data_IF_479361208113
#
_entry.id   IF_479361208113
#
_cell.length_a   1.000
_cell.length_b   1.000
_cell.length_c   1.000
_cell.angle_alpha   90.00
_cell.angle_beta   90.00
_cell.angle_gamma   90.00
#
_symmetry.space_group_name_H-M   'P 1'
#
loop_
_entity.id
_entity.type
_entity.pdbx_description
1 polymer ?
#
# COMPACT_ATOMS: atom_id res chain seq x y z
N UNK A 1 10.34 25.19 13.06
CA UNK A 1 10.85 24.22 12.98
C UNK A 1 10.36 23.37 11.40
N UNK A 2 10.93 23.50 10.36
CA UNK A 2 10.42 23.21 8.89
C UNK A 2 10.25 21.98 9.47
N UNK A 3 9.09 21.14 8.53
CA UNK A 3 9.00 20.04 8.51
C UNK A 3 9.00 19.59 6.92
N UNK A 4 8.93 17.85 6.90
CA UNK A 4 8.37 17.80 5.53
C UNK A 4 7.11 18.46 4.92
N UNK A 5 6.24 19.13 5.67
CA UNK A 5 5.40 19.07 4.93
C UNK A 5 5.45 20.45 4.13
N UNK A 6 6.28 21.35 5.00
CA UNK A 6 6.35 22.80 4.20
C UNK A 6 7.54 22.47 3.07
N UNK A 7 8.56 21.64 3.24
CA UNK A 7 9.66 21.20 2.22
C UNK A 7 9.01 20.92 1.09
N UNK A 8 7.79 19.87 1.13
CA UNK A 8 6.65 19.62 -0.07
C UNK A 8 6.01 20.80 -0.68
N UNK A 9 5.41 21.49 0.16
CA UNK A 9 4.94 23.10 -0.11
C UNK A 9 5.94 24.07 -1.12
N UNK A 10 7.20 24.17 -0.70
CA UNK A 10 7.96 24.88 -0.73
C UNK A 10 8.59 24.75 -2.58
N UNK A 11 8.53 23.13 -3.00
CA UNK A 11 9.40 22.29 -3.43
C UNK A 11 10.92 22.13 -3.07
N UNK A 12 11.09 21.99 -2.12
CA UNK A 12 12.25 21.64 -1.78
C UNK A 12 12.88 20.32 -1.85
N UNK A 13 13.33 20.08 -3.29
CA UNK A 13 14.00 18.68 -3.37
C UNK A 13 15.25 17.89 -2.74
N UNK A 14 15.75 19.09 -2.43
CA UNK A 14 16.82 18.51 -1.55
C UNK A 14 17.00 18.20 0.08
N UNK A 15 15.95 18.93 0.37
CA UNK A 15 15.62 18.38 2.11
C UNK A 15 14.71 17.45 1.90
N UNK A 16 13.32 17.31 1.04
CA UNK A 16 12.61 16.33 0.83
C UNK A 16 13.45 14.88 0.56
N UNK A 17 14.74 14.63 -0.10
CA UNK A 17 15.61 14.22 -0.40
C UNK A 17 16.41 13.39 0.85
N UNK A 18 16.62 14.05 2.01
CA UNK A 18 17.75 14.23 2.87
C UNK A 18 16.71 13.36 4.06
N UNK A 19 15.44 13.71 3.90
CA UNK A 19 14.67 13.38 5.00
C UNK A 19 14.02 11.57 4.49
N UNK A 20 14.04 11.72 3.09
CA UNK A 20 13.40 10.27 2.45
C UNK A 20 15.09 9.81 2.86
N UNK A 21 15.68 9.61 3.11
CA UNK A 21 16.90 8.62 3.11
C UNK A 21 16.88 8.40 4.70
N UNK A 22 16.50 8.92 5.64
CA UNK A 22 16.17 8.11 6.75
C UNK A 22 14.99 7.70 6.79
N UNK A 23 15.09 6.19 7.36
CA UNK A 23 14.28 4.87 7.04
C UNK A 23 13.59 5.06 8.10
N UNK A 24 13.37 5.75 9.26
CA UNK A 24 12.30 6.34 10.27
C UNK A 24 11.25 6.79 10.32
N UNK A 25 11.32 7.91 9.41
CA UNK A 25 10.01 8.60 8.75
C UNK A 25 8.56 7.90 7.94
N UNK A 26 7.85 8.21 8.43
CA UNK A 26 6.59 7.71 7.52
C UNK A 26 6.10 9.18 6.58
N UNK A 27 6.67 8.63 5.51
CA UNK A 27 6.09 9.52 4.22
C UNK A 27 4.70 9.12 3.99
N UNK A 28 3.88 8.35 4.68
CA UNK A 28 2.48 8.65 4.85
C UNK A 28 1.74 9.18 5.66
N UNK A 29 2.60 9.70 7.22
CA UNK A 29 2.01 10.26 8.03
C UNK A 29 1.14 11.37 7.34
N UNK A 30 0.23 11.70 7.28
CA UNK A 30 -0.85 13.13 7.12
C UNK A 30 -0.62 14.23 8.09
N UNK A 31 -0.24 15.65 7.42
CA UNK A 31 -0.32 16.74 8.78
C UNK A 31 -1.78 16.65 9.58
N UNK A 32 -1.80 17.58 10.26
CA UNK A 32 -3.06 17.92 11.01
C UNK A 32 -4.57 17.73 10.33
N UNK A 33 -4.39 17.98 9.11
CA UNK A 33 -5.53 17.83 7.72
C UNK A 33 -5.80 16.22 7.32
N UNK A 34 -4.79 15.80 7.75
CA UNK A 34 -4.50 14.51 6.94
C UNK A 34 -4.26 14.50 5.69
N UNK A 35 -3.31 15.65 5.17
CA UNK A 35 -2.45 15.66 4.12
C UNK A 35 -0.90 15.11 3.88
N UNK A 36 -0.56 13.99 3.59
CA UNK A 36 0.71 13.08 3.78
C UNK A 36 1.69 14.33 2.28
N UNK A 37 2.76 13.64 2.58
CA UNK A 37 3.83 15.22 1.90
C UNK A 37 3.45 14.43 0.37
N UNK A 38 2.77 13.55 -0.36
CA UNK A 38 2.28 13.61 -1.96
C UNK A 38 1.37 14.14 -1.92
N UNK A 39 0.28 14.52 -0.98
CA UNK A 39 -0.96 15.29 -0.92
C UNK A 39 -0.21 16.44 -1.60
N UNK A 40 0.67 17.33 -0.58
CA UNK A 40 1.39 18.23 -0.88
C UNK A 40 1.56 18.50 -1.71
N UNK A 41 2.90 17.82 -2.61
CA UNK A 41 3.59 17.95 -3.67
C UNK A 41 2.93 17.72 -4.70
N UNK A 42 1.71 17.15 -4.88
CA UNK A 42 0.66 17.04 -5.81
C UNK A 42 -0.77 18.24 -5.77
N UNK A 43 -0.47 18.86 -4.82
CA UNK A 43 -1.20 20.20 -4.87
C UNK A 43 -0.18 21.64 -5.24
N UNK A 44 0.76 21.29 -5.34
CA UNK A 44 1.58 22.41 -5.41
C UNK A 44 2.30 22.35 -6.32
N UNK A 45 2.46 21.50 -7.53
CA UNK A 45 2.71 21.41 -9.00
C UNK A 45 4.65 20.24 -8.74
N UNK A 46 4.69 19.87 -7.38
CA UNK A 46 6.30 19.67 -7.41
C UNK A 46 6.78 18.30 -7.85
N UNK A 47 6.63 17.94 -9.07
CA UNK A 47 6.45 16.57 -9.96
C UNK A 47 8.37 15.80 -9.67
N UNK A 48 8.89 16.93 -9.17
CA UNK A 48 10.37 15.68 -9.13
C UNK A 48 10.08 15.27 -7.53
N UNK A 49 9.41 16.00 -6.47
CA UNK A 49 8.92 15.45 -5.68
C UNK A 49 7.71 14.14 -5.45
N UNK A 50 7.03 14.40 -5.76
CA UNK A 50 6.29 13.41 -6.21
C UNK A 50 7.05 12.05 -6.90
N UNK A 51 7.76 12.19 -8.04
CA UNK A 51 8.33 10.96 -8.13
C UNK A 51 9.41 10.45 -7.78
N UNK A 52 10.07 11.22 -6.50
CA UNK A 52 10.49 10.46 -5.53
C UNK A 52 9.39 9.83 -4.59
N UNK A 53 9.42 10.20 -3.92
CA UNK A 53 7.93 9.95 -3.16
C UNK A 53 7.39 8.60 -3.47
N UNK A 54 7.15 8.61 -4.90
CA UNK A 54 6.54 7.59 -5.18
C UNK A 54 7.41 6.25 -5.49
N UNK A 55 8.45 6.63 -5.68
CA UNK A 55 9.70 6.07 -5.86
C UNK A 55 9.93 5.04 -4.76
N UNK A 56 9.95 5.86 -3.11
CA UNK A 56 9.71 5.57 -2.20
C UNK A 56 8.90 4.80 -1.54
N UNK A 57 7.79 4.17 -2.39
CA UNK A 57 7.03 3.15 -1.90
C UNK A 57 5.86 4.73 -0.89
N UNK A 58 5.51 5.84 -1.32
CA UNK A 58 4.41 6.75 -0.82
C UNK A 58 3.06 6.12 -1.27
N UNK A 59 1.96 5.68 -1.05
CA UNK A 59 0.66 5.64 -0.98
C UNK A 59 0.27 6.62 -1.97
N UNK A 60 -0.27 6.09 -2.93
CA UNK A 60 -0.53 6.49 -4.08
C UNK A 60 -1.82 7.24 -3.77
N UNK A 61 -2.90 6.38 -3.23
CA UNK A 61 -4.64 6.39 -3.12
C UNK A 61 -4.90 6.37 -1.70
N UNK A 62 -3.37 7.11 -0.83
CA UNK A 62 -3.64 7.84 0.44
C UNK A 62 -5.32 8.64 0.67
N UNK A 63 -5.79 9.08 1.15
CA UNK A 63 -6.46 10.09 1.75
C UNK A 63 -6.27 10.87 2.69
N UNK A 64 -6.49 12.23 2.17
CA UNK A 64 -6.98 13.53 3.63
C UNK A 64 -8.40 13.31 4.51
N UNK A 65 -8.53 14.34 5.14
CA UNK A 65 -9.93 14.31 5.71
C UNK A 65 -10.75 14.76 5.22
N UNK A 66 -10.65 15.02 3.83
CA UNK A 66 -12.25 14.94 3.07
C UNK A 66 -12.04 13.74 1.45
N UNK A 67 -11.10 12.83 2.23
CA UNK A 67 -11.25 11.63 1.37
C UNK A 67 -10.82 11.67 -0.45
N UNK A 68 -10.07 13.36 0.04
CA UNK A 68 -9.67 13.38 -1.83
C UNK A 68 -7.60 12.57 -2.09
N UNK A 69 -8.10 12.03 -3.27
CA UNK A 69 -6.34 11.43 -3.16
C UNK A 69 -5.44 12.44 -3.29
N UNK A 70 -4.26 12.24 -3.66
CA UNK A 70 -3.13 13.19 -4.47
C UNK A 70 -3.85 13.21 -6.30
N UNK A 71 -4.81 12.40 -6.13
CA UNK A 71 -4.65 12.36 -8.40
C UNK A 71 -6.49 13.56 -7.80
N UNK A 72 -6.70 13.86 -7.24
CA UNK A 72 -7.79 14.21 -6.97
C UNK A 72 -6.98 15.92 -7.02
N UNK A 73 -6.29 16.29 -6.08
CA UNK A 73 -5.35 17.35 -5.59
C UNK A 73 -4.44 17.96 -7.13
N UNK A 74 -4.19 16.61 -7.81
CA UNK A 74 -3.43 17.37 -8.93
C UNK A 74 -4.44 17.54 -10.21
N UNK A 75 -5.30 16.89 -10.08
CA UNK A 75 -6.44 17.52 -11.51
C UNK A 75 -6.83 18.78 -10.80
N UNK A 76 -7.36 18.71 -9.62
CA UNK A 76 -7.87 20.26 -9.28
C UNK A 76 -6.90 21.35 -9.23
N UNK A 77 -5.91 21.22 -9.36
CA UNK A 77 -4.43 22.50 -9.48
C UNK A 77 -4.17 22.51 -10.61
N UNK A 78 -4.51 21.56 -12.02
CA UNK A 78 -4.01 21.32 -13.53
C UNK A 78 -3.00 21.12 -13.30
N UNK A 79 -2.01 20.61 -13.03
CA UNK A 79 -0.71 19.84 -12.78
C UNK A 79 -0.79 18.56 -13.65
N UNK A 80 -1.02 18.55 -14.86
CA UNK A 80 -1.18 17.51 -15.90
C UNK A 80 0.25 16.30 -15.55
N UNK A 81 1.16 17.05 -15.50
CA UNK A 81 2.52 15.94 -15.53
C UNK A 81 2.47 15.27 -14.29
N UNK A 82 1.89 15.71 -13.41
CA UNK A 82 1.61 14.73 -11.77
C UNK A 82 0.56 13.84 -12.64
N UNK A 83 -0.40 14.78 -12.63
CA UNK A 83 -1.75 13.52 -12.81
C UNK A 83 -1.01 12.01 -13.51
N UNK A 84 -0.49 11.96 -15.08
CA UNK A 84 0.22 11.47 -15.75
C UNK A 84 1.35 10.51 -14.78
N UNK A 85 1.79 10.93 -14.02
CA UNK A 85 2.73 9.91 -13.29
C UNK A 85 2.04 9.51 -12.40
N UNK A 86 0.79 9.78 -11.44
CA UNK A 86 0.02 9.16 -10.82
C UNK A 86 -0.91 8.04 -11.13
N UNK A 87 -1.33 8.64 -12.62
CA UNK A 87 -2.40 7.07 -13.18
C UNK A 87 -0.93 6.42 -13.48
N UNK A 88 -0.03 6.12 -13.99
CA UNK A 88 1.57 5.53 -14.53
C UNK A 88 1.53 4.60 -13.03
N UNK A 89 1.72 5.31 -11.72
CA UNK A 89 1.52 4.28 -11.04
C UNK A 89 0.29 3.65 -10.22
N UNK A 90 -0.97 3.61 -11.41
CA UNK A 90 -1.48 2.97 -10.95
C UNK A 90 -2.80 3.23 -9.80
N UNK A 91 -3.05 4.78 -9.83
CA UNK A 91 -3.77 5.53 -9.24
C UNK A 91 -5.20 5.15 -9.66
N UNK A 92 -5.98 4.96 -8.02
CA UNK A 92 -7.32 5.28 -8.76
C UNK A 92 -8.23 6.22 -9.45
N UNK A 93 -8.50 6.14 -10.79
CA UNK A 93 -8.45 6.99 -11.62
C UNK A 93 -10.49 7.38 -11.13
N UNK A 94 -11.07 6.28 -10.62
CA UNK A 94 -12.72 6.66 -10.34
C UNK A 94 -13.02 6.72 -8.72
N UNK A 95 -11.86 6.65 -7.92
CA UNK A 95 -11.99 7.33 -6.45
C UNK A 95 -13.23 8.34 -6.17
N UNK A 96 -13.63 7.84 -5.26
CA UNK A 96 -14.54 8.95 -4.61
C UNK A 96 -14.35 9.64 -3.51
N UNK A 97 -14.34 11.43 -3.57
CA UNK A 97 -14.18 11.99 -2.13
C UNK A 97 -15.58 11.65 -1.64
N UNK A 98 -15.21 12.66 -0.20
CA UNK A 98 -16.20 12.65 0.69
C UNK A 98 -18.01 13.49 -0.01
N UNK A 99 -17.35 14.35 -0.67
CA UNK A 99 -18.83 15.15 -1.52
C UNK A 99 -19.31 13.93 -2.82
N UNK A 100 -18.51 12.76 -3.41
CA UNK A 100 -18.73 11.60 -3.80
C UNK A 100 -18.24 12.69 -5.37
N UNK A 101 -17.32 13.67 -5.23
CA UNK A 101 -16.44 14.06 -6.31
C UNK A 101 -15.17 12.80 -7.04
N UNK A 102 -14.93 12.43 -8.45
CA UNK A 102 -13.94 11.81 -8.75
C UNK A 102 -12.70 13.06 -8.97
N UNK A 103 -11.64 12.44 -9.24
CA UNK A 103 -10.69 13.41 -9.98
C UNK A 103 -11.35 14.20 -11.45
N UNK A 104 -11.89 13.38 -12.12
CA UNK A 104 -12.58 14.08 -13.50
C UNK A 104 -13.87 14.98 -13.09
N UNK A 105 -14.24 14.74 -11.81
CA UNK A 105 -15.42 16.68 -11.37
C UNK A 105 -14.49 17.45 -11.56
N UNK A 106 -13.36 17.23 -10.49
CA UNK A 106 -12.21 18.49 -10.26
C UNK A 106 -12.09 18.94 -12.05
N UNK A 107 -11.17 18.22 -12.62
CA UNK A 107 -10.80 18.81 -13.64
C UNK A 107 -11.82 19.40 -15.22
N UNK A 108 -12.97 18.92 -14.23
CA UNK A 108 -14.15 19.35 -15.25
C UNK A 108 -14.39 21.21 -15.19
N UNK A 109 -14.89 20.95 -13.56
CA UNK A 109 -14.95 21.66 -12.93
C UNK A 109 -13.93 23.40 -13.24
N UNK A 110 -12.85 23.16 -13.30
CA UNK A 110 -11.74 23.76 -13.59
C UNK A 110 -11.46 24.22 -14.90
N UNK A 111 -12.17 23.49 -15.92
CA UNK A 111 -12.13 23.73 -17.64
C UNK A 111 -10.62 23.49 -17.67
N UNK A 112 -9.70 22.17 -16.80
CA UNK A 112 -8.57 21.81 -17.37
C UNK A 112 -8.98 20.55 -18.43
N UNK A 113 -8.83 20.71 -19.94
CA UNK A 113 -9.54 19.88 -20.62
C UNK A 113 -8.72 18.65 -20.65
N UNK A 114 -7.21 19.05 -21.01
CA UNK A 114 -6.40 18.35 -21.24
C UNK A 114 -6.06 17.22 -20.27
N UNK A 115 -5.88 17.49 -18.95
CA UNK A 115 -6.57 16.60 -18.02
C UNK A 115 -7.54 15.69 -17.89
N UNK A 116 -8.72 16.49 -18.29
CA UNK A 116 -10.01 15.63 -18.42
C UNK A 116 -9.93 14.62 -19.38
N UNK A 117 -9.50 15.02 -20.39
CA UNK A 117 -8.93 13.96 -21.62
C UNK A 117 -8.50 12.43 -20.84
N UNK A 118 -6.96 13.04 -21.07
CA UNK A 118 -6.13 12.04 -19.81
C UNK A 118 -6.68 11.19 -19.27
N UNK A 119 -7.81 11.85 -17.70
CA UNK A 119 -8.39 11.24 -17.22
C UNK A 119 -9.51 9.59 -17.97
N UNK A 120 -10.46 10.43 -18.91
CA UNK A 120 -10.93 9.74 -19.70
C UNK A 120 -10.53 8.75 -20.50
N UNK A 121 -9.06 8.84 -21.14
CA UNK A 121 -8.34 7.86 -21.73
C UNK A 121 -7.67 6.93 -20.89
N UNK A 122 -7.85 7.26 -19.48
CA UNK A 122 -7.22 6.11 -18.73
C UNK A 122 -8.81 5.68 -17.74
N UNK A 123 -9.86 5.32 -18.16
CA UNK A 123 -11.08 4.77 -18.00
C UNK A 123 -11.73 5.68 -16.85
N UNK A 124 -11.58 6.52 -16.95
CA UNK A 124 -12.16 7.46 -15.71
C UNK A 124 -13.97 7.75 -16.27
N UNK A 125 -15.17 7.23 -15.52
CA UNK A 125 -16.12 7.18 -16.27
C UNK A 125 -16.89 8.30 -15.72
N UNK A 126 -17.21 8.72 -16.95
CA UNK A 126 -18.18 10.26 -17.25
C UNK A 126 -19.09 10.31 -16.41
N UNK A 127 -20.15 9.05 -15.73
CA UNK A 127 -21.59 8.98 -15.04
C UNK A 127 -21.34 8.81 -13.67
N UNK A 128 -20.39 9.04 -13.04
CA UNK A 128 -20.52 8.84 -11.63
C UNK A 128 -20.95 10.61 -11.40
N UNK A 129 -21.64 10.49 -10.31
CA UNK A 129 -22.91 11.08 -10.09
C UNK A 129 -22.18 11.91 -8.20
N UNK A 130 -21.91 12.88 -8.47
CA UNK A 130 -21.48 13.50 -6.92
C UNK A 130 -22.43 13.56 -5.67
N UNK A 131 -22.69 13.62 -4.86
CA UNK A 131 -23.83 13.98 -3.50
C UNK A 131 -24.60 15.07 -4.18
N UNK A 132 -24.54 16.07 -4.86
CA UNK A 132 -25.56 17.33 -5.38
C UNK A 132 -25.97 16.73 -6.40
N UNK A 133 -26.17 15.31 -7.14
CA UNK A 133 -26.74 15.54 -8.42
C UNK A 133 -25.85 15.81 -9.61
N UNK A 134 -24.84 16.00 -9.61
CA UNK A 134 -23.94 16.54 -10.43
C UNK A 134 -22.94 15.42 -11.00
N UNK A 135 -22.73 14.68 -12.38
CA UNK A 135 -21.80 14.13 -13.23
C UNK A 135 -20.93 15.36 -13.46
N UNK A 136 -19.19 14.64 -14.12
CA UNK A 136 -18.36 15.37 -14.15
C UNK A 136 -18.62 15.93 -15.70
N UNK A 137 -19.42 15.71 -16.65
CA UNK A 137 -19.65 16.48 -17.94
C UNK A 137 -20.80 17.68 -17.23
N UNK A 138 -21.64 17.27 -16.53
CA UNK A 138 -22.77 18.62 -15.51
C UNK A 138 -21.55 19.55 -15.47
N UNK A 139 -20.51 19.75 -14.27
CA UNK A 139 -19.54 20.39 -14.28
C UNK A 139 -18.52 20.66 -15.30
N UNK A 140 -18.11 20.04 -16.36
CA UNK A 140 -17.59 21.12 -17.87
C UNK A 140 -18.61 21.67 -18.19
N UNK A 141 -17.78 22.90 -18.62
CA UNK A 141 -18.21 23.52 -19.55
C UNK A 141 -17.76 24.26 -20.71
N UNK A 142 -18.45 24.58 -21.95
CA UNK A 142 -18.66 24.65 -23.34
C UNK A 142 -17.93 23.62 -24.03
N UNK A 143 -17.37 23.55 -24.53
CA UNK A 143 -16.68 22.65 -25.87
C UNK A 143 -16.28 21.56 -25.44
N UNK A 144 -15.70 21.87 -23.88
CA UNK A 144 -15.10 20.31 -23.05
C UNK A 144 -16.15 19.12 -22.46
N UNK A 145 -17.59 19.64 -22.14
CA UNK A 145 -18.42 19.24 -22.24
C UNK A 145 -19.05 18.44 -23.09
N UNK A 146 -18.87 18.61 -24.61
CA UNK A 146 -19.14 18.41 -25.77
C UNK A 146 -17.66 16.52 -26.30
N UNK A 147 -16.67 17.48 -26.33
CA UNK A 147 -15.81 16.79 -26.12
C UNK A 147 -15.41 15.45 -25.36
N UNK A 148 -15.90 15.27 -24.22
CA UNK A 148 -15.59 14.42 -23.15
C UNK A 148 -16.83 13.56 -22.87
N UNK A 149 -17.43 13.82 -23.81
CA UNK A 149 -19.04 13.12 -24.07
C UNK A 149 -18.73 12.22 -25.01
N UNK A 150 -18.16 12.94 -26.70
CA UNK A 150 -17.82 12.04 -28.02
C UNK A 150 -16.82 11.09 -27.57
N UNK A 151 -15.45 11.35 -26.50
CA UNK A 151 -14.36 11.04 -26.35
C UNK A 151 -15.46 9.07 -25.16
N UNK A 152 -16.15 9.62 -24.14
CA UNK A 152 -16.69 8.56 -23.39
C UNK A 152 -17.11 7.32 -24.26
N UNK A 153 -18.00 8.26 -25.53
CA UNK A 153 -18.92 7.01 -26.72
C UNK A 153 -18.18 6.27 -27.28
N UNK A 154 -16.75 6.85 -27.83
CA UNK A 154 -16.03 6.28 -28.74
C UNK A 154 -15.19 5.12 -27.59
N UNK A 155 -14.84 5.68 -26.13
CA UNK A 155 -14.50 4.46 -25.35
C UNK A 155 -15.36 3.66 -25.32
N UNK A 156 -16.61 3.50 -25.75
CA UNK A 156 -17.83 2.53 -25.29
C UNK A 156 -18.59 2.80 -23.66
N UNK A 157 -18.48 3.97 -22.97
CA UNK A 157 -18.79 3.74 -21.50
C UNK A 157 -20.22 4.67 -21.85
N UNK A 158 -20.59 3.00 -20.80
CA UNK A 158 -22.68 3.76 -20.48
C UNK A 158 -22.31 4.93 -19.87
N UNK A 159 -23.45 5.83 -20.62
CA UNK A 159 -23.90 7.23 -20.20
C UNK A 159 -24.93 7.27 -18.81
N UNK A 160 -25.33 6.46 -18.44
CA UNK A 160 -26.30 5.99 -17.07
C UNK A 160 -25.73 6.92 -15.73
N UNK A 161 -26.59 7.69 -15.43
CA UNK A 161 -26.24 8.24 -13.83
C UNK A 161 -25.53 7.07 -13.07
N UNK A 162 -24.43 7.25 -12.86
CA UNK A 162 -24.59 6.09 -11.63
C UNK A 162 -24.40 6.91 -9.93
N UNK A 163 -25.22 6.22 -9.15
CA UNK A 163 -26.04 6.63 -8.09
C UNK A 163 -24.48 7.14 -7.18
N UNK A 164 -24.42 7.71 -6.56
CA UNK A 164 -23.32 8.27 -5.18
C UNK A 164 -23.76 7.24 -4.44
N UNK A 165 -23.12 5.83 -4.13
CA UNK A 165 -23.38 5.22 -2.78
C UNK A 165 -22.33 5.65 -1.97
N UNK A 166 -22.36 6.28 -0.56
CA UNK A 166 -21.68 6.03 0.14
C UNK A 166 -21.23 4.96 0.50
N UNK A 167 -19.66 4.28 0.52
CA UNK A 167 -18.81 3.12 0.29
C UNK A 167 -18.08 3.22 1.31
N UNK A 168 -18.31 4.43 2.51
CA UNK A 168 -17.58 5.18 4.03
C UNK A 168 -17.42 3.41 4.80
N UNK A 169 -18.44 2.68 4.94
CA UNK A 169 -18.73 1.56 5.34
C UNK A 169 -18.34 -0.24 5.00
N UNK A 170 -17.63 0.37 3.45
CA UNK A 170 -16.72 -0.87 2.49
C UNK A 170 -15.42 -1.08 3.53
N UNK A 171 -15.20 -0.42 3.90
CA UNK A 171 -13.37 -0.65 3.96
C UNK A 171 -12.25 -0.70 2.31
N UNK A 172 -13.45 -0.17 1.59
CA UNK A 172 -11.73 0.39 0.33
C UNK A 172 -12.09 1.43 0.20
N UNK A 173 -12.10 2.45 1.13
CA UNK A 173 -12.01 3.87 1.30
C UNK A 173 -10.61 3.60 2.49
N UNK A 174 -9.33 3.40 1.95
CA UNK A 174 -8.04 3.75 2.69
C UNK A 174 -8.20 5.04 3.44
N UNK A 175 -9.12 5.52 4.00
CA UNK A 175 -9.29 6.88 5.10
C UNK A 175 -7.90 6.15 5.74
N UNK A 176 -7.18 7.24 6.09
CA UNK A 176 -5.55 7.17 7.01
C UNK A 176 -6.32 6.51 8.26
N UNK A 177 -7.65 6.35 8.55
CA UNK A 177 -8.46 5.62 9.62
C UNK A 177 -7.93 4.18 9.68
N UNK A 178 -7.69 3.23 8.94
CA UNK A 178 -7.49 1.93 9.19
C UNK A 178 -6.04 2.08 8.87
N UNK A 179 -4.91 3.17 9.12
CA UNK A 179 -4.01 2.82 10.03
C UNK A 179 -4.49 3.03 11.25
N UNK A 180 -5.36 2.32 12.06
CA UNK A 180 -5.97 2.34 13.39
C UNK A 180 -4.88 1.26 14.05
N UNK A 181 -4.59 0.35 13.71
CA UNK A 181 -3.65 -0.45 13.88
C UNK A 181 -2.45 -0.09 13.91
N UNK A 182 -2.09 0.86 13.14
CA UNK A 182 -0.38 1.58 13.60
C UNK A 182 -0.55 2.69 14.56
N UNK A 183 -1.68 3.36 15.01
CA UNK A 183 -1.46 4.10 15.97
C UNK A 183 -1.21 3.89 17.68
N UNK A 184 -1.70 2.08 17.70
CA UNK A 184 -0.94 2.20 19.01
C UNK A 184 -0.09 1.35 19.05
N UNK A 185 1.15 2.58 20.07
CA UNK A 185 2.18 2.10 20.62
C UNK A 185 1.53 0.93 21.54
N UNK A 186 2.37 -0.23 22.09
CA UNK A 186 2.20 -0.79 22.81
C UNK A 186 1.09 -1.75 22.92
N UNK A 187 0.28 -2.47 22.12
CA UNK A 187 -0.64 -3.35 21.52
C UNK A 187 -0.05 -4.31 22.72
N UNK A 188 -1.04 -4.91 23.85
CA UNK A 188 -0.66 -5.86 24.61
C UNK A 188 -1.52 -7.21 23.43
N UNK A 189 -0.77 -7.90 23.67
CA UNK A 189 -0.93 -9.39 23.56
C UNK A 189 -1.90 -9.88 23.66
N UNK A 190 -2.89 -9.34 25.30
CA UNK A 190 -3.81 -10.09 25.91
C UNK A 190 -5.77 -9.49 24.73
N UNK A 191 -4.85 -8.32 24.33
CA UNK A 191 -5.68 -8.15 23.19
C UNK A 191 -6.19 -8.61 22.04
N UNK A 192 -4.99 -9.66 21.44
CA UNK A 192 -5.17 -10.30 20.26
C UNK A 192 -6.05 -11.23 20.01
N UNK A 193 -6.93 -11.49 20.85
CA UNK A 193 -7.90 -13.22 20.96
C UNK A 193 -7.40 -13.83 20.30
N UNK A 194 -6.08 -14.53 20.70
CA UNK A 194 -5.73 -15.14 19.80
C UNK A 194 -6.64 -17.09 19.81
N UNK A 195 -6.77 -17.70 18.54
CA UNK A 195 -8.07 -18.66 18.73
C UNK A 195 -7.27 -20.03 18.07
N UNK A 196 -6.49 -19.63 16.90
CA UNK A 196 -5.93 -21.05 16.11
C UNK A 196 -4.88 -21.30 15.96
N UNK A 197 -3.90 -22.02 16.21
CA UNK A 197 -2.58 -22.02 15.95
C UNK A 197 -2.42 -22.68 14.21
N UNK A 198 -2.29 -21.91 13.57
CA UNK A 198 -2.35 -22.36 11.94
C UNK A 198 -0.95 -22.95 11.01
N UNK A 199 0.44 -22.30 11.77
CA UNK A 199 1.75 -23.13 11.79
C UNK A 199 2.41 -23.15 12.69
N UNK A 200 3.23 -23.62 13.01
CA UNK A 200 4.57 -23.99 13.41
C UNK A 200 5.83 -23.61 13.21
N UNK A 201 6.83 -23.04 12.99
CA UNK A 201 8.24 -22.94 12.52
C UNK A 201 8.97 -22.50 13.61
N UNK A 202 10.67 -22.92 13.39
CA UNK A 202 11.96 -22.33 13.93
C UNK A 202 11.60 -21.08 14.30
N UNK A 203 11.31 -20.00 13.69
CA UNK A 203 11.04 -18.64 13.59
C UNK A 203 9.69 -17.91 14.63
N UNK A 204 9.25 -19.15 15.01
CA UNK A 204 7.74 -18.59 15.75
C UNK A 204 6.90 -19.54 15.14
N UNK A 205 5.26 -18.77 16.49
CA UNK A 205 3.98 -19.99 16.29
C UNK A 205 3.32 -19.16 15.51
N UNK A 206 2.63 -19.03 14.62
CA UNK A 206 1.46 -18.26 14.09
C UNK A 206 0.53 -18.88 14.11
N UNK A 207 -0.62 -17.86 14.96
CA UNK A 207 -2.05 -17.84 15.32
C UNK A 207 -2.96 -16.92 14.70
N UNK A 208 -3.88 -17.52 14.14
CA UNK A 208 -5.54 -16.61 13.80
C UNK A 208 -5.90 -16.25 15.27
N UNK A 209 -6.54 -14.94 15.23
CA UNK A 209 -6.96 -13.50 15.81
C UNK A 209 -7.71 -13.30 16.01
N UNK A 210 -8.15 -12.13 16.70
CA UNK A 210 -8.59 -10.58 16.19
C UNK A 210 -8.77 -9.51 17.01
N UNK A 211 -7.98 -8.74 16.21
CA UNK A 211 -8.09 -7.25 17.38
C UNK A 211 -8.90 -6.58 16.71
N UNK A 212 -9.30 -5.41 17.59
CA UNK A 212 -10.51 -4.43 17.17
C UNK A 212 -11.35 -4.92 15.83
N UNK A 213 -12.02 -6.17 16.62
CA UNK A 213 -12.86 -6.86 15.38
C UNK A 213 -13.01 -6.93 13.95
N UNK A 214 -11.14 -6.96 14.07
CA UNK A 214 -10.85 -7.10 12.86
C UNK A 214 -9.99 -8.61 12.50
N UNK A 215 -9.91 -9.44 11.70
CA UNK A 215 -9.02 -11.04 11.93
C UNK A 215 -7.85 -10.74 11.47
N UNK A 216 -6.39 -11.26 12.40
CA UNK A 216 -5.52 -11.23 12.67
C UNK A 216 -4.58 -12.20 12.26
N UNK A 217 -3.91 -12.03 11.69
CA UNK A 217 -2.39 -13.50 11.70
C UNK A 217 -1.46 -12.78 13.17
N UNK A 218 -1.01 -13.41 13.96
CA UNK A 218 -0.61 -12.85 15.20
C UNK A 218 0.73 -14.31 15.13
N UNK A 219 2.33 -13.67 14.68
CA UNK A 219 3.45 -14.62 14.74
C UNK A 219 3.76 -14.13 16.05
N UNK A 220 3.95 -15.39 17.23
CA UNK A 220 5.14 -14.75 18.42
C UNK A 220 6.51 -15.46 17.39
N UNK A 221 7.33 -14.93 17.96
CA UNK A 221 8.36 -15.19 17.59
C UNK A 221 9.33 -16.18 18.52
N UNK A 222 10.15 -16.95 17.99
CA UNK A 222 10.65 -18.36 18.75
C UNK A 222 12.12 -17.33 18.96
N UNK A 223 11.89 -16.62 20.44
CA UNK A 223 13.48 -16.14 20.45
C UNK A 223 13.33 -16.96 22.31
N UNK A 224 14.68 -17.41 22.30
CA UNK A 224 15.15 -18.24 23.30
C UNK A 224 15.55 -17.31 24.68
N UNK A 225 16.04 -15.98 24.39
CA UNK A 225 16.00 -15.23 25.71
C UNK A 225 15.68 -13.77 25.23
N UNK A 226 14.27 -13.03 25.65
CA UNK A 226 13.93 -11.87 25.09
C UNK A 226 15.28 -10.43 26.45
N UNK A 227 16.07 -10.35 25.61
CA UNK A 227 16.68 -9.50 26.76
C UNK A 227 16.53 -7.92 26.24
N UNK A 228 16.46 -6.74 27.18
CA UNK A 228 16.11 -5.36 26.92
C UNK A 228 16.94 -4.89 25.99
N UNK A 229 17.91 -5.09 25.08
CA UNK A 229 18.22 -5.12 24.30
C UNK A 229 17.63 -5.64 22.59
N UNK A 230 16.96 -6.81 22.35
CA UNK A 230 16.10 -7.54 22.07
C UNK A 230 15.24 -6.70 21.93
N UNK A 231 14.39 -6.29 23.20
CA UNK A 231 13.36 -5.40 22.95
C UNK A 231 13.29 -4.29 22.58
N UNK A 232 14.20 -3.78 22.59
CA UNK A 232 14.57 -2.11 22.04
C UNK A 232 14.93 -2.55 20.40
N UNK A 233 15.93 -3.25 20.20
CA UNK A 233 15.33 -3.08 18.45
C UNK A 233 14.47 -3.86 17.88
N UNK A 234 13.70 -4.61 18.36
CA UNK A 234 12.83 -5.22 18.48
C UNK A 234 11.82 -3.94 17.87
N UNK A 235 11.62 -2.57 18.85
CA UNK A 235 11.01 -1.96 18.92
C UNK A 235 11.12 -0.67 17.90
N UNK A 236 13.02 -0.36 17.22
CA UNK A 236 13.15 0.23 16.19
C UNK A 236 13.03 -0.23 15.06
N UNK A 237 12.93 -1.70 15.12
CA UNK A 237 12.82 -1.77 13.60
C UNK A 237 11.91 -2.33 12.89
N UNK A 238 10.01 -2.12 13.84
CA UNK A 238 8.83 -2.53 13.42
C UNK A 238 8.48 -1.24 12.72
N UNK A 239 8.84 0.06 12.86
CA UNK A 239 8.44 1.35 11.80
C UNK A 239 9.14 1.25 10.80
N UNK A 240 10.05 0.51 10.42
CA UNK A 240 11.02 0.01 9.09
C UNK A 240 10.18 -0.51 7.98
N UNK A 241 9.61 -1.82 8.54
CA UNK A 241 8.62 -2.43 7.85
C UNK A 241 7.24 -1.80 7.86
N UNK A 242 6.49 -0.88 8.59
CA UNK A 242 5.48 0.07 8.14
C UNK A 242 5.42 0.80 6.96
N UNK A 243 6.74 1.13 6.95
CA UNK A 243 6.43 2.44 5.95
C UNK A 243 7.20 1.90 4.67
N UNK A 244 6.91 0.63 4.23
CA UNK A 244 6.73 -0.21 2.57
C UNK A 244 5.92 -0.61 2.35
N UNK A 245 4.63 0.19 1.46
CA UNK A 245 3.61 0.57 0.78
C UNK A 245 4.00 0.20 -0.65
N UNK A 246 4.03 -1.10 -0.75
CA UNK A 246 3.87 -1.91 -2.15
C UNK A 246 3.20 -2.83 -2.49
N UNK A 247 2.59 -2.78 -3.63
CA UNK A 247 1.22 -3.59 -4.08
C UNK A 247 1.85 -5.09 -3.63
N UNK A 248 3.44 -5.74 -4.19
CA UNK A 248 3.35 -7.32 -3.77
C UNK A 248 3.94 -7.14 -2.58
N UNK A 249 3.66 -6.38 -1.59
CA UNK A 249 4.50 -6.33 -0.11
C UNK A 249 3.17 -6.54 0.93
N UNK A 250 3.44 -7.08 1.76
CA UNK A 250 2.07 -7.81 2.87
C UNK A 250 2.87 -6.89 4.14
N UNK A 251 2.12 -5.48 4.18
CA UNK A 251 2.61 -5.10 5.71
C UNK A 251 2.02 -5.50 6.80
N UNK A 252 3.08 -5.47 7.67
CA UNK A 252 2.82 -5.52 9.00
C UNK A 252 1.73 -4.48 9.51
N UNK A 253 0.90 -4.80 10.49
CA UNK A 253 0.50 -3.56 10.71
C UNK A 253 0.78 -3.69 12.27
N UNK A 254 1.36 -4.36 12.72
CA UNK A 254 1.05 -3.91 14.35
C UNK A 254 2.18 -4.68 14.69
N UNK A 255 2.95 -4.72 15.79
CA UNK A 255 3.64 -5.37 16.83
C UNK A 255 3.37 -5.39 18.04
N UNK A 256 3.38 -6.43 18.99
CA UNK A 256 3.88 -6.36 20.55
C UNK A 256 4.93 -6.50 21.48
N UNK A 257 5.21 -5.72 21.87
CA UNK A 257 6.82 -6.30 22.64
C UNK A 257 6.25 -6.30 23.89
N UNK A 258 5.82 -8.06 24.66
CA UNK A 258 5.42 -7.65 25.71
C UNK A 258 6.40 -9.24 26.40
N UNK A 259 7.44 -9.32 26.95
CA UNK A 259 8.62 -10.21 27.27
C UNK A 259 7.96 -11.23 28.14
N UNK A 260 8.40 -12.66 27.65
CA UNK A 260 9.02 -13.18 26.79
C UNK A 260 8.49 -13.18 25.49
N UNK A 261 7.13 -12.64 24.96
CA UNK A 261 6.59 -12.68 23.77
C UNK A 261 6.83 -11.83 23.06
N UNK A 262 7.38 -11.84 21.62
CA UNK A 262 7.25 -11.07 20.47
C UNK A 262 6.62 -11.16 19.67
N UNK A 263 5.89 -10.35 19.46
CA UNK A 263 5.15 -10.37 18.28
C UNK A 263 4.84 -9.57 16.99
N UNK A 264 4.88 -10.02 15.92
CA UNK A 264 4.32 -9.59 14.40
C UNK A 264 2.71 -9.96 14.35
N UNK A 265 1.89 -8.89 14.13
CA UNK A 265 0.82 -8.66 13.67
C UNK A 265 0.35 -8.54 12.02
N UNK A 266 0.09 -9.04 11.08
CA UNK A 266 -0.71 -9.00 9.50
C UNK A 266 -2.04 -9.49 9.42
N UNK A 267 -2.47 -9.12 8.31
CA UNK A 267 -3.23 -8.94 8.03
C UNK A 267 -4.26 -10.44 7.61
N UNK A 268 -5.41 -10.89 7.99
CA UNK A 268 -5.62 -12.31 7.83
C UNK A 268 -5.80 -12.66 6.36
N UNK A 269 -5.59 -13.59 5.77
CA UNK A 269 -5.95 -13.66 4.11
C UNK A 269 -6.53 -14.95 4.01
N UNK A 270 -7.58 -15.52 3.66
CA UNK A 270 -8.38 -16.12 3.56
C UNK A 270 -8.03 -17.76 2.92
N UNK A 271 -6.90 -17.42 1.97
CA UNK A 271 -6.46 -18.16 0.69
C UNK A 271 -5.11 -18.56 1.21
N UNK A 272 -4.56 -18.11 2.37
CA UNK A 272 -3.42 -18.32 3.23
C UNK A 272 -1.86 -18.16 1.83
N UNK A 273 -0.66 -18.83 2.29
CA UNK A 273 0.08 -18.83 1.44
C UNK A 273 0.31 -19.67 0.15
N UNK A 274 1.19 -19.07 -1.10
CA UNK A 274 0.95 -19.49 -2.23
C UNK A 274 1.23 -21.40 -2.60
N UNK A 275 1.95 -21.61 -0.83
CA UNK A 275 1.80 -23.36 -0.59
C UNK A 275 0.69 -23.79 -0.49
N UNK A 276 -0.16 -23.20 0.54
CA UNK A 276 -1.58 -23.54 0.54
C UNK A 276 -2.17 -23.40 -0.79
N UNK A 277 -2.60 -22.64 -1.93
CA UNK A 277 -2.79 -22.83 -2.80
C UNK A 277 -2.19 -23.86 -3.79
N UNK A 278 -0.98 -23.67 -3.96
CA UNK A 278 -0.05 -24.82 -4.77
C UNK A 278 -0.61 -26.33 -4.65
N UNK A 279 -0.08 -27.17 -3.38
CA UNK A 279 -0.22 -27.83 -2.61
C UNK A 279 -0.75 -28.47 -1.70
N UNK A 280 -1.89 -27.49 -0.90
CA UNK A 280 -3.15 -28.21 -0.25
C UNK A 280 -4.42 -28.09 -0.95
N UNK A 281 -5.40 -28.94 -0.31
CA UNK A 281 -6.94 -28.81 -1.08
C UNK A 281 -7.61 -27.16 -1.08
N UNK A 282 -7.06 -26.47 -1.89
CA UNK A 282 -7.69 -25.33 -2.63
C UNK A 282 -8.19 -25.40 -3.93
N UNK A 283 -9.70 -24.83 -3.68
CA UNK A 283 -10.36 -24.79 -4.77
C UNK A 283 -9.69 -24.45 -6.35
N UNK A 284 -8.50 -23.50 -6.31
CA UNK A 284 -8.26 -22.54 -6.87
C UNK A 284 -7.09 -23.80 -7.66
N UNK A 285 -7.50 -23.62 -9.42
CA UNK A 285 -6.74 -24.08 -10.30
C UNK A 285 -5.47 -22.85 -10.84
N UNK A 286 -4.37 -23.17 -10.60
CA UNK A 286 -3.22 -22.49 -10.92
C UNK A 286 -3.14 -22.34 -11.91
N UNK A 287 -3.17 -22.26 -13.54
CA UNK A 287 -2.52 -22.53 -15.03
C UNK A 287 -0.82 -21.39 -15.05
N UNK A 288 -0.92 -22.02 -16.40
CA UNK A 288 0.33 -21.30 -16.77
C UNK A 288 0.23 -19.81 -16.69
N UNK A 289 -0.79 -19.44 -17.38
CA UNK A 289 -1.16 -17.47 -17.13
C UNK A 289 -0.83 -16.83 -15.94
N UNK A 290 -1.68 -17.40 -15.02
CA UNK A 290 -1.75 -17.46 -13.38
C UNK A 290 -0.45 -17.67 -12.87
N UNK A 291 0.32 -18.58 -13.03
CA UNK A 291 1.62 -18.66 -12.29
C UNK A 291 2.35 -17.97 -13.09
N UNK A 292 2.51 -16.92 -14.30
CA UNK A 292 3.26 -16.39 -14.55
C UNK A 292 3.14 -15.23 -13.79
N UNK A 293 1.92 -14.52 -13.51
CA UNK A 293 0.91 -13.54 -12.70
C UNK A 293 2.11 -13.47 -11.60
N UNK A 294 1.62 -14.82 -10.81
CA UNK A 294 2.35 -14.41 -9.42
C UNK A 294 4.01 -14.69 -9.60
N UNK A 295 4.52 -14.87 -10.53
CA UNK A 295 6.21 -14.65 -10.14
C UNK A 295 6.52 -13.57 -10.57
N UNK A 296 5.49 -12.71 -11.51
CA UNK A 296 5.98 -11.56 -12.22
C UNK A 296 5.57 -10.35 -10.70
N UNK A 297 4.83 -10.44 -10.36
CA UNK A 297 4.33 -9.60 -8.60
C UNK A 297 5.30 -10.13 -7.66
N UNK A 298 5.60 -11.57 -7.41
CA UNK A 298 6.94 -11.72 -6.92
C UNK A 298 7.99 -11.17 -6.98
N UNK A 299 8.65 -11.01 -8.23
CA UNK A 299 9.40 -10.57 -8.67
C UNK A 299 9.76 -8.64 -8.77
N UNK A 300 8.27 -8.30 -8.89
CA UNK A 300 8.42 -7.02 -8.10
C UNK A 300 8.69 -6.63 -7.07
N UNK A 301 7.66 -7.70 -5.98
CA UNK A 301 8.34 -7.35 -4.72
C UNK A 301 9.74 -7.20 -4.05
N UNK A 302 10.41 -8.23 -4.80
CA UNK A 302 11.88 -8.38 -4.49
C UNK A 302 12.33 -7.33 -5.06
N UNK A 303 12.63 -6.83 -6.47
CA UNK A 303 12.95 -5.76 -7.10
C UNK A 303 12.88 -4.41 -6.59
N UNK A 304 11.50 -4.59 -5.41
CA UNK A 304 11.48 -2.87 -4.36
C UNK A 304 12.09 -3.75 -3.22
N UNK A 305 12.06 -4.21 -2.82
CA UNK A 305 12.72 -4.89 -1.33
C UNK A 305 14.60 -4.96 -1.67
N UNK A 306 14.95 -5.14 -2.76
CA UNK A 306 16.54 -4.56 -2.91
C UNK A 306 17.09 -3.35 -3.17
N UNK A 307 15.82 -2.40 -3.68
CA UNK A 307 15.65 -1.32 -3.55
C UNK A 307 16.37 -0.22 -1.94
N UNK A 308 15.93 -0.88 -1.00
CA UNK A 308 15.55 -0.19 0.03
C UNK A 308 16.89 -0.08 0.53
N UNK A 309 18.21 -1.25 0.94
CA UNK A 309 19.31 -1.19 1.01
C UNK A 309 20.50 -1.34 0.28
N UNK A 310 21.60 -0.51 0.46
CA UNK A 310 22.94 -0.17 -0.52
C UNK A 310 23.42 -1.38 -0.77
N UNK A 311 23.09 -3.03 0.07
CA UNK A 311 23.94 -4.19 0.42
C UNK A 311 22.47 -5.14 0.20
N UNK A 312 22.64 -5.70 -0.85
CA UNK A 312 21.54 -6.94 -1.36
C UNK A 312 21.03 -7.71 -0.16
N UNK A 313 20.31 -7.82 0.35
CA UNK A 313 20.23 -8.69 1.80
C UNK A 313 19.55 -9.95 1.38
N UNK A 314 20.51 -10.82 1.93
CA UNK A 314 20.36 -12.20 1.71
C UNK A 314 18.77 -12.95 2.16
N UNK A 315 17.80 -12.88 0.95
CA UNK A 315 16.25 -13.10 1.48
C UNK A 315 16.14 -14.90 0.83
N UNK A 316 15.78 -14.99 2.02
CA UNK A 316 14.95 -16.56 1.81
C UNK A 316 13.70 -16.79 1.50
N UNK A 317 13.61 -16.67 0.27
CA UNK A 317 12.21 -16.48 -0.61
C UNK A 317 11.85 -17.98 -0.79
N UNK A 318 10.60 -18.12 -0.25
CA UNK A 318 10.24 -19.88 -0.72
C UNK A 318 8.55 -19.85 -1.16
N UNK A 319 7.40 -20.56 -1.22
CA UNK A 319 6.25 -20.78 -1.28
C UNK A 319 5.61 -20.32 -0.10
N UNK A 320 6.03 -20.46 1.00
CA UNK A 320 5.26 -20.20 2.46
C UNK A 320 4.92 -18.90 3.07
N UNK A 321 6.36 -17.63 2.26
CA UNK A 321 6.65 -16.33 2.15
C UNK A 321 5.63 -15.64 1.13
N UNK A 322 4.71 -16.28 0.54
CA UNK A 322 4.29 -15.46 -0.89
C UNK A 322 2.25 -15.56 0.11
N UNK A 323 1.99 -14.62 0.73
CA UNK A 323 0.58 -15.03 0.56
C UNK A 323 0.02 -14.38 -0.63
N UNK A 324 -1.40 -15.26 -0.77
CA UNK A 324 -1.95 -14.92 -1.87
C UNK A 324 -3.50 -14.21 -1.57
N UNK A 325 -3.88 -13.15 -1.80
CA UNK A 325 -4.72 -12.53 -1.66
C UNK A 325 -6.33 -13.11 -2.69
N UNK A 326 -7.28 -12.72 -2.36
CA UNK A 326 -9.15 -12.74 -3.13
C UNK A 326 -8.93 -12.89 -4.40
N UNK A 327 -8.15 -11.40 -4.49
CA UNK A 327 -8.20 -11.25 -6.75
C UNK A 327 -6.45 -12.01 -6.74
N UNK A 328 -6.00 -13.30 -6.77
CA UNK A 328 -5.24 -13.77 -6.95
C UNK A 328 -3.47 -12.76 -7.12
N UNK A 329 -3.50 -11.87 -6.46
CA UNK A 329 -2.43 -11.05 -6.06
C UNK A 329 -1.42 -11.52 -5.22
N UNK A 330 -0.29 -11.81 -5.71
CA UNK A 330 1.04 -12.49 -5.03
C UNK A 330 1.46 -11.38 -4.19
N UNK A 331 1.63 -11.63 -2.69
CA UNK A 331 2.27 -10.36 -2.03
C UNK A 331 3.17 -11.65 -1.20
N UNK A 332 4.65 -10.58 -0.96
CA UNK A 332 5.76 -11.22 0.18
C UNK A 332 5.40 -10.94 1.23
N UNK A 333 5.26 -11.65 2.13
CA UNK A 333 4.92 -11.45 3.57
C UNK A 333 6.31 -11.61 4.16
N UNK A 334 6.05 -10.36 4.74
CA UNK A 334 7.47 -9.93 5.70
C UNK A 334 8.13 -10.18 6.70
N UNK A 335 6.71 -11.00 7.64
CA UNK A 335 6.88 -11.55 8.76
C UNK A 335 7.70 -12.31 9.56
N UNK A 336 8.58 -12.88 8.00
CA UNK A 336 9.52 -14.13 8.53
C UNK A 336 10.70 -13.29 7.75
N UNK A 337 10.95 -12.20 7.13
CA UNK A 337 12.06 -11.59 6.55
C UNK A 337 12.49 -10.27 7.64
N UNK A 338 13.86 -11.02 8.12
CA UNK A 338 14.72 -10.26 8.39
C UNK A 338 14.93 -9.04 9.07
N UNK A 339 14.49 -9.48 10.46
CA UNK A 339 14.96 -8.65 11.82
C UNK A 339 16.67 -9.34 11.95
N UNK A 340 17.17 -8.57 12.51
CA UNK A 340 18.69 -8.18 12.63
C UNK A 340 18.98 -9.08 13.72
N UNK A 341 17.87 -9.55 14.76
CA UNK A 341 18.16 -10.40 15.43
C UNK A 341 17.06 -12.08 15.04
N UNK A 342 17.11 -11.94 14.19
CA UNK A 342 16.59 -13.65 13.59
C UNK A 342 17.24 -14.30 12.59
N UNK A 343 18.13 -15.51 13.31
CA UNK A 343 19.24 -16.85 12.85
C UNK A 343 20.57 -16.13 11.61
N UNK A 344 21.37 -16.06 12.63
CA UNK A 344 22.72 -16.51 12.44
C UNK A 344 22.67 -18.33 12.62
N UNK A 345 22.13 -18.83 11.12
CA UNK A 345 22.57 -20.25 10.76
C UNK A 345 21.28 -21.08 10.99
N UNK A 346 20.29 -21.27 10.82
CA UNK A 346 19.77 -22.54 9.74
C UNK A 346 19.44 -22.62 8.68
N UNK A 347 19.46 -23.80 7.92
CA UNK A 347 19.08 -23.64 6.14
C UNK A 347 17.15 -24.46 6.33
N UNK A 348 16.61 -23.64 5.69
CA UNK A 348 15.13 -23.98 5.77
C UNK A 348 14.52 -25.07 5.17
N UNK A 349 15.56 -24.84 3.87
CA UNK A 349 14.95 -25.59 2.71
C UNK A 349 15.52 -25.77 1.55
N UNK A 350 17.06 -26.57 1.32
CA UNK A 350 18.21 -26.29 0.66
C UNK A 350 18.01 -26.62 -0.96
N UNK A 351 16.72 -26.83 -0.59
CA UNK A 351 16.04 -27.31 -2.06
C UNK A 351 16.34 -25.13 -3.00
N UNK A 352 15.49 -24.56 -2.13
CA UNK A 352 15.34 -22.89 -2.58
C UNK A 352 16.45 -22.30 -2.71
N UNK A 353 18.00 -22.98 -2.10
CA UNK A 353 19.07 -22.32 -1.98
C UNK A 353 19.79 -22.58 -3.19
N UNK A 354 20.27 -20.96 -3.72
CA UNK A 354 21.16 -21.21 -5.12
C UNK A 354 22.36 -21.87 -4.99
N UNK A 355 22.85 -22.36 -6.12
CA UNK A 355 24.19 -23.44 -6.04
C UNK A 355 25.37 -22.45 -4.99
N UNK A 356 25.36 -21.26 -5.48
CA UNK A 356 26.72 -20.65 -5.21
C UNK A 356 26.58 -20.43 -3.19
N UNK A 357 25.32 -20.38 -3.07
CA UNK A 357 25.01 -20.44 -1.56
C UNK A 357 25.69 -21.84 -0.71
N UNK A 358 24.84 -22.93 -1.07
CA UNK A 358 25.58 -23.86 -1.12
C UNK A 358 27.14 -23.77 -1.01
N UNK A 359 28.04 -23.43 -1.99
CA UNK A 359 29.08 -23.81 -2.03
C UNK A 359 29.58 -23.04 -1.06
N UNK A 360 30.62 -23.24 0.25
CA UNK A 360 31.11 -22.95 1.63
C UNK A 360 32.40 -21.95 1.14
N UNK A 361 32.16 -20.50 1.25
CA UNK A 361 33.73 -20.03 1.50
C UNK A 361 34.59 -20.09 2.77
#
# INVERSE_FOLDING_TARGET
MEDIFQWCKEGNALQVRVWLDDTEHDMNLGDDHGFSPLHWAAKRGHLKIVEMLLLRGSRVNSTNRGDDTPLHLAAAHGHRDIVLKLLKQKAEVNFVNEHGNTPLHYACFWGYGDIAEDLVNHSANVAIVNKYGDTPLDKAKGNLAKMLHTLAVDAGQDLKKIKFKDQTWLGLKTRSRDATLSRHKGINIKELHLKKELASTHSGVTFLGMWQKNEIIAKILAIKKVTSRISRDFNDEFPKLRIFSHPNILPVIGCCNSPPNLVVISQYMPLGSLYNVLHESSDIVVDTAQALCFALDIAKGMAYLHSLERIIPEYRLNSRHIIVEEDLTARINMSDAKFSFQEKGRIYYPAWISPEALQKK
#
